data_IF_371721678920
#
_entry.id   IF_371721678920
#
_cell.length_a   1.000
_cell.length_b   1.000
_cell.length_c   1.000
_cell.angle_alpha   90.00
_cell.angle_beta   90.00
_cell.angle_gamma   90.00
#
_symmetry.space_group_name_H-M   'P 1'
#
loop_
_entity.id
_entity.type
_entity.pdbx_description
1 polymer ?
#
# COMPACT_ATOMS: atom_id res chain seq x y z
N UNK A 1 -1.39 -1.63 31.79
CA UNK A 1 -1.92 -0.48 31.07
C UNK A 1 -0.73 -0.08 30.10
N UNK A 2 0.21 0.20 28.73
CA UNK A 2 1.12 0.78 28.16
C UNK A 2 1.14 2.18 29.08
N UNK A 3 2.65 2.75 29.23
CA UNK A 3 2.78 3.80 29.78
C UNK A 3 2.78 4.85 28.55
N UNK A 4 1.83 6.30 28.60
CA UNK A 4 1.55 7.02 27.24
C UNK A 4 2.84 7.39 27.04
N UNK A 5 3.57 7.05 27.47
CA UNK A 5 5.22 7.93 26.27
C UNK A 5 5.55 6.93 26.06
N UNK A 6 5.34 5.85 26.09
CA UNK A 6 6.01 4.83 25.53
C UNK A 6 5.04 4.29 24.17
N UNK A 7 3.72 4.86 24.42
CA UNK A 7 2.87 4.76 23.15
C UNK A 7 3.07 5.41 22.05
N UNK A 8 3.46 6.75 22.83
CA UNK A 8 3.82 8.21 22.14
C UNK A 8 5.26 7.76 20.90
N UNK A 9 5.89 7.34 21.58
CA UNK A 9 7.24 6.61 21.16
C UNK A 9 7.26 5.67 19.98
N UNK A 10 6.34 4.59 20.72
CA UNK A 10 6.13 3.50 19.22
C UNK A 10 5.59 3.87 18.55
N UNK A 11 4.54 5.39 18.49
CA UNK A 11 3.59 5.70 17.10
C UNK A 11 4.44 6.09 16.79
N UNK A 12 5.38 7.03 16.74
CA UNK A 12 6.72 8.41 16.09
C UNK A 12 7.54 7.17 15.33
N UNK A 13 7.67 5.80 15.78
CA UNK A 13 8.40 4.90 15.22
C UNK A 13 7.98 4.67 13.91
N UNK A 14 6.62 3.79 14.32
CA UNK A 14 5.69 3.19 13.36
C UNK A 14 5.53 3.79 12.35
N UNK A 15 4.87 5.41 12.36
CA UNK A 15 4.43 6.74 11.68
C UNK A 15 5.96 6.79 10.77
N UNK A 16 7.27 6.95 11.68
CA UNK A 16 8.43 7.06 10.38
C UNK A 16 8.55 6.14 9.79
N UNK A 17 8.32 4.60 10.25
CA UNK A 17 8.86 3.55 9.45
C UNK A 17 7.56 3.84 8.10
N UNK A 18 6.60 3.98 8.45
CA UNK A 18 5.27 3.78 7.31
C UNK A 18 5.96 5.04 6.38
N UNK A 19 6.41 6.45 6.71
CA UNK A 19 6.62 7.45 5.86
C UNK A 19 7.99 7.31 5.21
N UNK A 20 8.76 6.62 5.59
CA UNK A 20 10.00 6.26 4.84
C UNK A 20 9.48 4.94 3.80
N UNK A 21 9.13 3.56 3.99
CA UNK A 21 8.48 2.48 3.39
C UNK A 21 7.89 2.92 2.15
N UNK A 22 6.56 3.44 2.40
CA UNK A 22 6.06 3.73 1.17
C UNK A 22 6.13 4.75 0.16
N UNK A 23 6.81 6.07 0.29
CA UNK A 23 7.68 5.98 -1.03
C UNK A 23 8.85 5.15 -1.07
N UNK A 24 9.46 4.42 -0.74
CA UNK A 24 10.48 3.52 -0.75
C UNK A 24 9.99 2.27 -1.90
N UNK A 25 8.79 1.75 -2.14
CA UNK A 25 7.99 0.83 -2.22
C UNK A 25 7.31 1.01 -3.50
N UNK A 26 6.76 2.54 -3.22
CA UNK A 26 6.41 3.29 -4.87
C UNK A 26 7.53 3.26 -5.33
N UNK A 27 8.73 4.06 -5.12
CA UNK A 27 9.46 3.95 -6.41
C UNK A 27 10.58 2.61 -6.60
N UNK A 28 10.30 1.98 -6.13
CA UNK A 28 11.17 1.00 -6.43
C UNK A 28 10.11 0.30 -7.62
N UNK A 29 10.61 -0.63 -8.17
CA UNK A 29 9.76 -1.94 -8.89
C UNK A 29 8.85 -2.72 -8.47
N UNK A 30 7.59 -2.45 -8.52
CA UNK A 30 7.00 -3.62 -7.80
C UNK A 30 6.54 -5.06 -8.66
N UNK A 31 6.98 -5.10 -10.39
CA UNK A 31 6.99 -6.31 -10.89
C UNK A 31 8.23 -6.11 -12.56
N UNK A 32 8.35 -7.00 -12.51
CA UNK A 32 9.48 -7.36 -13.94
C UNK A 32 8.62 -7.55 -14.45
N UNK A 33 8.65 -7.50 -15.98
CA UNK A 33 8.60 -8.25 -16.99
C UNK A 33 9.28 -8.51 -17.94
N UNK A 34 9.90 -9.80 -18.53
CA UNK A 34 10.88 -10.17 -19.46
C UNK A 34 10.17 -11.29 -20.32
N UNK A 35 10.85 -11.07 -21.56
CA UNK A 35 10.39 -11.99 -22.72
C UNK A 35 11.29 -12.91 -23.03
N UNK A 36 11.25 -14.08 -22.66
CA UNK A 36 12.07 -15.06 -22.75
C UNK A 36 11.83 -15.86 -24.41
N UNK A 37 12.74 -14.99 -25.33
CA UNK A 37 12.64 -15.49 -26.87
C UNK A 37 12.71 -16.66 -27.22
N UNK A 38 13.52 -17.56 -26.16
CA UNK A 38 13.85 -18.91 -26.86
C UNK A 38 12.80 -19.80 -26.32
N UNK A 39 12.13 -19.83 -25.18
CA UNK A 39 10.93 -19.74 -24.95
C UNK A 39 9.73 -18.97 -26.06
N UNK A 40 9.91 -18.55 -26.32
CA UNK A 40 8.62 -17.61 -27.14
C UNK A 40 9.07 -18.55 -28.66
N UNK A 41 10.04 -19.12 -29.15
CA UNK A 41 10.43 -19.63 -30.46
C UNK A 41 9.47 -21.18 -30.11
N UNK A 42 10.46 -21.53 -29.21
CA UNK A 42 9.72 -22.98 -29.33
C UNK A 42 8.51 -23.59 -29.20
N UNK A 43 7.91 -22.01 -28.71
CA UNK A 43 5.67 -22.44 -28.73
C UNK A 43 5.48 -21.77 -30.05
N UNK A 44 6.46 -21.13 -30.52
CA UNK A 44 5.54 -20.73 -32.14
C UNK A 44 7.26 -20.21 -32.94
N UNK A 45 7.49 -21.71 -33.61
CA UNK A 45 8.45 -21.88 -34.71
C UNK A 45 8.24 -20.77 -35.95
N UNK A 46 6.94 -20.54 -36.17
CA UNK A 46 6.84 -19.41 -36.98
C UNK A 46 7.60 -18.38 -36.86
N UNK A 47 7.71 -17.84 -35.93
CA UNK A 47 7.86 -17.17 -35.18
C UNK A 47 10.02 -16.40 -35.76
N UNK A 48 10.45 -17.70 -35.48
CA UNK A 48 11.95 -18.09 -35.90
C UNK A 48 12.34 -17.37 -37.07
N UNK A 49 11.00 -17.52 -38.58
CA UNK A 49 11.56 -16.85 -39.68
C UNK A 49 11.59 -15.22 -39.54
N UNK A 50 11.01 -14.92 -38.89
CA UNK A 50 10.79 -13.15 -37.99
C UNK A 50 12.69 -12.89 -37.17
N UNK A 51 13.24 -13.95 -36.99
CA UNK A 51 13.78 -13.35 -35.59
C UNK A 51 15.04 -12.37 -35.86
N UNK A 52 15.31 -12.14 -36.95
CA UNK A 52 16.29 -11.24 -37.89
C UNK A 52 15.34 -9.50 -37.45
N UNK A 53 14.08 -9.46 -37.58
CA UNK A 53 13.69 -8.28 -37.61
C UNK A 53 13.27 -7.98 -35.97
N UNK A 54 13.05 -8.92 -34.95
CA UNK A 54 12.83 -8.88 -33.45
C UNK A 54 14.04 -8.69 -33.10
N UNK A 55 15.19 -9.81 -33.40
CA UNK A 55 16.40 -8.72 -33.05
C UNK A 55 16.88 -7.71 -33.73
N UNK A 56 16.53 -7.01 -34.73
CA UNK A 56 16.90 -5.42 -35.00
C UNK A 56 16.48 -4.32 -34.44
N UNK A 57 14.94 -5.05 -33.82
CA UNK A 57 14.44 -3.76 -33.07
C UNK A 57 15.07 -4.01 -31.32
N UNK A 58 15.99 -4.63 -31.11
CA UNK A 58 16.19 -5.02 -29.57
C UNK A 58 14.77 -5.23 -28.57
N UNK A 59 14.07 -5.87 -29.28
CA UNK A 59 12.44 -5.95 -28.62
C UNK A 59 12.91 -6.75 -27.39
N UNK A 60 13.83 -7.44 -27.00
CA UNK A 60 14.17 -8.26 -25.70
C UNK A 60 14.72 -6.89 -24.56
N UNK A 61 15.36 -5.43 -25.11
CA UNK A 61 15.26 -4.82 -24.37
C UNK A 61 14.26 -4.01 -23.62
N UNK A 62 13.36 -3.36 -25.10
CA UNK A 62 12.10 -2.83 -25.11
C UNK A 62 10.99 -3.63 -23.96
N UNK A 63 11.30 -5.02 -23.97
CA UNK A 63 9.86 -6.17 -23.58
C UNK A 63 10.89 -5.67 -21.78
N UNK A 64 11.98 -5.78 -21.48
CA UNK A 64 12.48 -5.39 -20.19
C UNK A 64 11.75 -4.48 -19.46
N UNK A 65 10.51 -4.80 -19.15
CA UNK A 65 9.70 -3.11 -18.47
C UNK A 65 9.76 -3.47 -17.25
N UNK A 66 10.26 -2.63 -16.36
CA UNK A 66 10.55 -2.74 -14.93
C UNK A 66 9.34 -1.88 -14.47
N UNK A 67 7.94 -1.91 -14.06
CA UNK A 67 7.23 -1.18 -13.59
C UNK A 67 6.77 -0.87 -12.50
N UNK A 68 7.13 0.57 -12.20
CA UNK A 68 7.35 1.32 -10.81
C UNK A 68 5.98 1.79 -10.58
N UNK A 69 5.42 1.75 -9.67
CA UNK A 69 3.92 2.23 -9.01
C UNK A 69 3.70 3.60 -9.68
N UNK A 70 5.23 4.06 -8.65
CA UNK A 70 5.20 5.80 -8.90
C UNK A 70 4.87 6.17 -10.39
N UNK A 71 6.13 5.53 -11.56
CA UNK A 71 6.27 5.84 -12.89
C UNK A 71 4.66 5.69 -13.26
N UNK A 72 3.75 4.31 -12.89
CA UNK A 72 2.69 4.44 -13.57
C UNK A 72 1.62 5.37 -13.17
N UNK A 73 1.59 6.34 -11.71
CA UNK A 73 0.53 7.16 -11.40
C UNK A 73 0.98 8.31 -12.04
N UNK A 74 2.52 8.57 -12.49
CA UNK A 74 2.49 9.86 -13.16
C UNK A 74 2.31 9.75 -14.78
N UNK A 75 2.21 8.69 -14.92
CA UNK A 75 2.28 8.27 -16.79
C UNK A 75 -0.06 8.16 -16.33
N UNK A 76 -0.68 8.20 -15.25
CA UNK A 76 -2.17 7.66 -14.67
C UNK A 76 -2.77 9.70 -14.87
N UNK A 77 -1.53 10.15 -14.37
CA UNK A 77 -1.83 11.33 -14.45
C UNK A 77 -1.76 12.78 -15.90
N UNK A 78 -1.06 12.06 -16.93
CA UNK A 78 -0.65 12.57 -17.52
C UNK A 78 -1.96 12.22 -19.03
N UNK A 79 -2.50 10.89 -18.78
CA UNK A 79 -3.13 10.33 -19.73
C UNK A 79 -4.53 10.71 -19.04
N UNK A 80 -4.92 11.10 -17.65
CA UNK A 80 -5.85 12.02 -17.29
C UNK A 80 -6.14 13.29 -18.13
N UNK A 81 -5.19 14.14 -18.28
CA UNK A 81 -5.40 15.54 -19.01
C UNK A 81 -5.88 15.35 -20.00
N UNK A 82 -5.51 14.33 -20.94
CA UNK A 82 -5.75 13.88 -22.08
C UNK A 82 -7.40 13.43 -22.31
N UNK A 83 -7.85 13.21 -21.29
CA UNK A 83 -9.63 12.95 -21.22
C UNK A 83 -9.98 11.51 -20.91
N UNK A 84 -9.17 10.41 -20.53
CA UNK A 84 -8.92 9.58 -20.76
C UNK A 84 -10.27 9.30 -18.97
N UNK A 85 -11.05 8.75 -19.33
CA UNK A 85 -11.66 8.47 -17.65
C UNK A 85 -11.78 7.14 -16.84
N UNK A 86 -11.11 6.24 -17.79
CA UNK A 86 -10.56 4.90 -17.06
C UNK A 86 -9.12 5.38 -16.36
N UNK A 87 -8.28 6.02 -17.24
CA UNK A 87 -7.42 6.36 -16.12
C UNK A 87 -7.51 7.42 -15.20
N UNK A 88 -8.56 8.75 -14.98
CA UNK A 88 -9.33 9.22 -14.15
C UNK A 88 -9.56 8.30 -12.65
N UNK A 89 -10.56 7.28 -13.24
CA UNK A 89 -11.13 6.26 -12.02
C UNK A 89 -9.60 5.41 -11.80
N UNK A 90 -8.80 4.86 -12.38
CA UNK A 90 -7.87 4.56 -12.22
C UNK A 90 -6.62 5.16 -10.93
N UNK A 91 -6.37 6.51 -11.54
CA UNK A 91 -6.31 7.34 -10.53
C UNK A 91 -6.60 7.47 -9.30
N UNK A 92 -8.10 7.75 -9.29
CA UNK A 92 -8.28 7.82 -8.17
C UNK A 92 -8.55 6.73 -7.34
N UNK A 93 -8.66 5.44 -7.36
CA UNK A 93 -8.70 4.17 -6.84
C UNK A 93 -6.99 4.06 -6.10
N UNK A 94 -5.98 4.11 -7.09
CA UNK A 94 -5.32 3.50 -6.66
C UNK A 94 -4.12 5.31 -6.16
N UNK A 95 -4.31 6.21 -6.74
CA UNK A 95 -3.45 7.61 -6.06
C UNK A 95 -4.31 8.02 -4.36
N UNK A 96 -6.11 7.87 -4.98
CA UNK A 96 -6.66 8.33 -3.42
C UNK A 96 -6.80 7.05 -2.44
N UNK A 97 -7.37 5.96 -2.90
CA UNK A 97 -7.91 5.13 -1.67
C UNK A 97 -6.50 4.20 -1.12
N UNK A 98 -5.40 3.84 -2.52
CA UNK A 98 -4.28 3.00 -1.79
C UNK A 98 -3.18 3.60 -1.05
N UNK A 99 -2.83 5.07 -1.89
CA UNK A 99 -1.55 5.97 -1.35
C UNK A 99 -1.91 7.24 -0.27
N UNK A 100 -3.17 8.08 -0.96
CA UNK A 100 -3.48 9.22 -0.24
C UNK A 100 -3.81 8.73 1.27
N UNK A 101 -5.28 8.23 1.48
CA UNK A 101 -5.68 7.62 2.52
C UNK A 101 -4.74 6.41 3.85
N UNK A 102 -4.05 5.78 3.25
CA UNK A 102 -3.02 5.16 4.54
C UNK A 102 -1.95 6.36 4.91
N UNK A 103 -2.04 7.50 4.28
CA UNK A 103 -0.74 8.43 4.87
C UNK A 103 -2.14 9.44 5.30
N UNK A 104 -3.26 9.46 5.38
CA UNK A 104 -4.10 10.82 5.93
C UNK A 104 -4.53 9.69 7.36
N UNK A 105 -4.92 8.50 6.73
CA UNK A 105 -4.96 7.78 8.20
C UNK A 105 -3.57 7.60 9.33
N UNK A 106 -2.94 7.45 8.75
CA UNK A 106 -1.16 7.67 9.19
C UNK A 106 -1.28 9.28 10.15
N UNK A 107 -1.53 9.86 9.93
CA UNK A 107 -1.30 11.73 10.37
C UNK A 107 -2.50 11.75 11.32
N UNK A 108 -3.36 10.81 11.34
CA UNK A 108 -4.67 10.72 12.12
C UNK A 108 -4.85 10.54 13.45
N UNK A 109 -3.80 9.34 13.50
CA UNK A 109 -2.95 8.53 14.29
C UNK A 109 -2.04 8.71 15.32
N UNK A 110 -1.45 9.56 14.98
CA UNK A 110 0.16 10.00 14.90
C UNK A 110 -1.00 11.45 15.90
N UNK A 111 -1.60 12.39 15.22
CA UNK A 111 -2.29 13.45 15.92
C UNK A 111 -2.71 13.05 17.13
N UNK A 112 -3.88 11.93 17.08
CA UNK A 112 -4.51 11.23 17.95
C UNK A 112 -3.53 11.32 19.39
N UNK A 113 -2.49 10.27 19.13
CA UNK A 113 -1.27 9.97 20.04
C UNK A 113 -0.50 11.29 20.82
N UNK A 114 -0.52 12.27 20.03
CA UNK A 114 0.24 13.38 20.64
C UNK A 114 -0.73 14.16 21.43
N UNK A 115 -1.75 14.63 20.61
CA UNK A 115 -2.84 15.44 21.11
C UNK A 115 -3.71 14.74 22.38
N UNK A 116 -3.51 13.41 22.80
CA UNK A 116 -4.05 12.57 24.38
C UNK A 116 -4.19 13.16 25.46
N UNK A 117 -3.96 14.65 25.53
CA UNK A 117 -3.91 15.56 26.54
C UNK A 117 -5.57 15.81 26.56
N UNK A 118 -6.19 16.31 25.72
CA UNK A 118 -7.36 16.71 25.64
C UNK A 118 -8.25 15.62 24.75
N UNK A 119 -8.87 15.08 25.81
CA UNK A 119 -9.75 13.79 25.92
C UNK A 119 -10.43 13.53 24.58
N UNK A 120 -11.36 14.56 24.20
CA UNK A 120 -12.64 15.01 23.69
C UNK A 120 -11.73 14.77 22.46
N UNK A 121 -10.66 15.64 21.37
CA UNK A 121 -10.33 15.47 20.13
C UNK A 121 -9.77 14.07 19.89
N UNK A 122 -8.81 13.54 20.49
CA UNK A 122 -7.97 12.38 19.99
C UNK A 122 -9.06 11.21 20.21
N UNK A 123 -10.35 11.59 21.08
CA UNK A 123 -11.54 10.52 20.45
C UNK A 123 -12.04 10.79 18.99
N UNK A 124 -12.07 12.01 18.96
CA UNK A 124 -12.58 12.71 17.31
C UNK A 124 -11.61 11.81 16.65
N UNK A 125 -10.34 12.27 16.34
CA UNK A 125 -9.26 12.14 15.49
C UNK A 125 -9.09 10.31 15.36
N UNK A 126 -9.44 9.44 16.74
CA UNK A 126 -9.33 7.98 16.52
C UNK A 126 -10.56 7.26 15.62
N UNK A 127 -11.89 8.53 15.91
CA UNK A 127 -13.40 7.87 15.13
C UNK A 127 -13.38 8.42 13.90
N UNK A 128 -12.33 9.26 13.35
CA UNK A 128 -12.01 9.61 12.03
C UNK A 128 -11.22 8.98 11.41
N UNK A 129 -10.31 8.62 11.41
CA UNK A 129 -8.62 7.50 11.61
C UNK A 129 -9.65 5.81 11.35
N UNK A 130 -10.99 5.45 12.20
CA UNK A 130 -11.45 4.46 11.88
C UNK A 130 -12.46 4.60 10.49
N UNK A 131 -12.39 5.28 10.51
CA UNK A 131 -13.58 5.45 8.74
C UNK A 131 -12.75 5.58 7.65
N UNK A 132 -11.46 6.89 7.38
CA UNK A 132 -10.48 6.53 6.62
C UNK A 132 -10.24 5.26 6.71
N UNK A 133 -9.19 4.67 7.82
CA UNK A 133 -9.02 2.93 7.26
C UNK A 133 -10.21 1.83 6.88
N UNK A 134 -11.14 2.31 6.76
CA UNK A 134 -11.84 1.44 6.29
C UNK A 134 -11.89 1.41 4.84
N UNK A 135 -11.45 2.53 4.00
CA UNK A 135 -11.30 3.27 2.67
C UNK A 135 -9.86 3.16 2.25
N UNK A 136 -8.96 2.86 3.32
CA UNK A 136 -7.45 2.66 3.12
C UNK A 136 -7.19 0.90 2.34
N UNK A 137 -6.96 1.58 0.71
CA UNK A 137 -7.13 -0.04 0.00
C UNK A 137 -5.36 -0.58 -0.53
N UNK A 138 -4.10 -0.26 1.11
CA UNK A 138 -3.10 -0.08 0.23
C UNK A 138 -2.60 -1.69 0.42
N UNK A 139 -3.76 -2.35 1.45
CA UNK A 139 -3.80 -4.08 1.19
C UNK A 139 -4.24 -4.47 0.08
N UNK A 140 -5.04 -3.87 -0.25
CA UNK A 140 -5.76 -4.46 -1.85
C UNK A 140 -5.23 -4.30 -2.61
N UNK A 141 -4.05 -3.43 -2.83
CA UNK A 141 -2.84 -2.93 -3.84
C UNK A 141 -1.53 -3.88 -3.78
N UNK A 142 -1.44 -4.40 -2.45
CA UNK A 142 -0.17 -5.48 -2.34
C UNK A 142 -0.90 -6.60 -2.86
N UNK A 143 -2.40 -7.20 -2.33
CA UNK A 143 -2.58 -8.35 -3.11
C UNK A 143 -3.21 -8.49 -4.41
N UNK A 144 -3.54 -7.23 -4.92
CA UNK A 144 -3.70 -7.12 -6.23
C UNK A 144 -2.73 -7.42 -7.01
N UNK A 145 -1.18 -6.77 -6.41
CA UNK A 145 0.01 -7.08 -7.04
C UNK A 145 0.63 -8.63 -7.28
N UNK A 146 0.33 -9.29 -6.16
CA UNK A 146 0.98 -10.48 -5.75
C UNK A 146 -0.70 -11.37 -7.07
N UNK A 147 -1.70 -11.51 -6.92
CA UNK A 147 -2.47 -12.20 -7.80
C UNK A 147 -1.93 -11.81 -9.16
N UNK A 148 -1.83 -10.66 -9.49
CA UNK A 148 -2.07 -10.45 -10.61
C UNK A 148 -0.38 -10.90 -11.21
N UNK A 149 0.78 -11.04 -10.52
CA UNK A 149 2.16 -11.60 -10.52
C UNK A 149 2.01 -13.22 -10.85
N UNK A 150 0.78 -13.92 -10.16
CA UNK A 150 1.11 -15.11 -10.07
C UNK A 150 -0.36 -15.61 -10.92
N UNK A 151 -1.01 -14.84 -11.59
CA UNK A 151 -1.82 -14.88 -12.83
C UNK A 151 -0.73 -15.31 -13.94
N UNK A 152 0.02 -13.91 -14.55
CA UNK A 152 0.96 -13.83 -15.08
C UNK A 152 1.80 -15.25 -15.22
N UNK A 153 1.99 -15.73 -13.80
CA UNK A 153 3.13 -16.09 -14.54
C UNK A 153 2.53 -17.93 -14.79
N UNK A 154 1.42 -17.86 -15.21
CA UNK A 154 0.61 -18.69 -16.14
C UNK A 154 1.10 -18.54 -17.53
N UNK A 155 1.47 -17.26 -18.15
CA UNK A 155 1.73 -17.05 -19.03
C UNK A 155 3.49 -17.45 -19.44
N UNK A 156 4.22 -18.18 -18.76
CA UNK A 156 6.01 -18.19 -18.49
C UNK A 156 5.98 -19.40 -19.79
N UNK A 157 4.56 -20.19 -20.19
CA UNK A 157 4.61 -21.48 -20.83
C UNK A 157 4.89 -20.87 -22.30
N UNK A 158 4.40 -19.57 -22.81
CA UNK A 158 4.67 -18.48 -23.69
C UNK A 158 5.85 -17.68 -24.00
N UNK A 159 6.96 -17.96 -23.22
CA UNK A 159 8.08 -16.86 -22.60
C UNK A 159 7.57 -15.36 -22.16
N UNK A 160 6.57 -15.42 -21.50
CA UNK A 160 5.78 -14.39 -20.71
C UNK A 160 6.71 -14.74 -19.02
N UNK A 161 7.69 -14.00 -18.66
CA UNK A 161 8.09 -14.40 -17.11
C UNK A 161 8.28 -13.26 -16.71
N UNK A 162 7.09 -13.36 -15.06
CA UNK A 162 6.67 -11.91 -14.68
C UNK A 162 7.65 -12.59 -13.06
N UNK A 163 8.36 -11.37 -12.60
CA UNK A 163 9.12 -11.53 -11.30
C UNK A 163 8.57 -10.47 -10.64
N UNK A 164 8.40 -10.80 -9.23
CA UNK A 164 8.00 -10.18 -8.38
C UNK A 164 8.83 -9.54 -7.78
N UNK A 165 9.09 -7.85 -7.46
CA UNK A 165 10.30 -7.11 -6.88
C UNK A 165 10.01 -6.44 -5.71
N UNK A 166 11.17 -6.33 -5.37
CA UNK A 166 11.11 -6.05 -3.76
C UNK A 166 10.34 -4.79 -3.01
N UNK A 167 9.76 -4.01 -4.38
CA UNK A 167 8.90 -2.65 -3.88
C UNK A 167 7.71 -3.16 -3.52
N UNK A 168 7.16 -4.44 -3.63
CA UNK A 168 5.82 -4.90 -2.99
C UNK A 168 6.39 -5.16 -1.85
N UNK A 169 7.96 -5.85 -1.35
CA UNK A 169 8.17 -5.97 -0.20
C UNK A 169 7.67 -5.17 0.74
N UNK A 170 8.56 -3.93 0.39
CA UNK A 170 8.62 -2.42 0.90
C UNK A 170 7.01 -1.85 1.61
N UNK A 171 5.90 -2.16 0.41
CA UNK A 171 4.89 -1.83 0.77
C UNK A 171 3.56 -2.41 1.24
N UNK A 172 4.18 -3.60 1.20
CA UNK A 172 3.63 -4.68 2.60
C UNK A 172 4.19 -4.28 3.78
N UNK A 173 5.79 -4.28 4.36
CA UNK A 173 6.11 -3.76 5.52
C UNK A 173 5.80 -2.32 6.10
N UNK A 174 5.12 -1.44 4.86
CA UNK A 174 4.36 -0.08 5.46
C UNK A 174 3.21 -0.13 5.63
N UNK A 175 2.25 -1.33 5.10
CA UNK A 175 0.98 -1.59 5.63
C UNK A 175 1.07 -2.23 6.63
N UNK A 176 2.13 -3.13 7.34
CA UNK A 176 2.12 -3.82 8.67
C UNK A 176 2.70 -2.43 9.63
N UNK A 177 3.25 -1.49 9.36
CA UNK A 177 3.28 0.08 9.94
C UNK A 177 1.82 0.45 10.63
N UNK A 178 1.55 0.20 9.39
CA UNK A 178 0.15 0.95 9.36
C UNK A 178 -1.11 0.98 10.10
N UNK A 179 -0.86 -0.85 10.17
CA UNK A 179 -1.79 -1.61 10.76
C UNK A 179 -1.29 -1.62 12.67
N UNK A 180 0.09 -1.85 12.78
CA UNK A 180 0.54 -1.63 13.96
C UNK A 180 0.54 -0.47 14.53
N UNK A 181 0.54 0.41 14.05
CA UNK A 181 0.46 2.17 14.89
C UNK A 181 -1.51 2.21 15.08
N UNK A 182 -2.18 1.93 14.11
CA UNK A 182 -3.59 1.73 14.45
C UNK A 182 -3.90 0.38 15.60
N UNK A 183 -3.49 -0.19 15.82
CA UNK A 183 -3.31 -0.83 17.14
C UNK A 183 -2.84 -0.34 18.60
N UNK A 184 -1.55 0.65 18.47
CA UNK A 184 -0.85 1.18 19.66
C UNK A 184 -1.78 2.63 19.85
N UNK A 185 -2.50 3.04 19.14
CA UNK A 185 -2.76 4.23 19.09
C UNK A 185 -4.28 3.62 19.48
N UNK A 186 -4.83 2.69 19.49
CA UNK A 186 -6.48 2.29 19.75
C UNK A 186 -5.87 1.70 21.70
N UNK A 187 -5.43 1.22 21.91
CA UNK A 187 -5.04 0.73 23.16
C UNK A 187 -4.29 1.71 23.99
N UNK A 188 -3.58 2.95 23.57
CA UNK A 188 -3.50 3.93 23.99
C UNK A 188 -4.85 4.78 24.90
N UNK A 189 -5.64 4.71 23.99
CA UNK A 189 -7.15 5.66 24.20
C UNK A 189 -8.24 4.50 25.03
N UNK A 190 -8.45 3.52 24.87
CA UNK A 190 -9.20 2.77 25.57
C UNK A 190 -8.27 2.28 27.24
N UNK A 191 -7.15 2.25 27.39
CA UNK A 191 -6.76 2.26 28.51
C UNK A 191 -7.43 3.43 29.44
N UNK A 192 -7.08 4.81 28.69
CA UNK A 192 -7.64 5.83 29.36
C UNK A 192 -9.23 6.30 30.11
N UNK A 193 -10.15 5.72 29.32
CA UNK A 193 -11.72 5.34 29.60
C UNK A 193 -11.64 4.36 30.59
N UNK A 194 -11.01 3.30 30.90
CA UNK A 194 -11.25 2.40 32.05
C UNK A 194 -10.98 2.90 33.81
N UNK A 195 -10.12 3.43 33.53
CA UNK A 195 -9.88 4.27 35.14
C UNK A 195 -10.75 4.76 35.85
N UNK A 196 -11.47 5.20 35.24
CA UNK A 196 -12.51 6.47 36.00
C UNK A 196 -14.07 5.48 36.08
N UNK A 197 -14.24 4.58 36.07
CA UNK A 197 -15.15 3.80 35.53
C UNK A 197 -15.92 3.09 36.98
N UNK A 198 -14.95 2.86 37.73
CA UNK A 198 -15.19 2.04 39.12
C UNK A 198 -16.32 2.78 39.91
N UNK A 199 -17.33 3.61 39.34
CA UNK A 199 -18.64 4.30 40.46
C UNK A 199 -18.89 2.77 40.96
N UNK A 200 -19.03 3.79 42.73
CA UNK A 200 -19.77 2.49 43.13
C UNK A 200 -21.32 1.90 42.89
N UNK A 201 -21.39 0.47 43.29
CA UNK A 201 -22.41 -0.15 42.99
C UNK A 201 -23.56 1.32 43.63
N UNK A 202 -24.98 1.17 43.42
CA UNK A 202 -26.11 2.31 43.57
C UNK A 202 -26.12 1.25 45.10
N UNK A 203 -26.26 1.94 46.25
CA UNK A 203 -27.08 1.85 47.52
C UNK A 203 -28.30 1.33 47.64
N UNK A 204 -28.43 0.47 47.66
CA UNK A 204 -30.40 -0.11 47.95
C UNK A 204 -31.20 0.57 48.33
N UNK A 205 -31.77 1.19 47.88
CA UNK A 205 -32.96 2.19 48.40
C UNK A 205 -33.73 1.50 49.69
N UNK A 206 -33.80 2.43 50.77
CA UNK A 206 -34.85 1.78 51.85
C UNK A 206 -36.19 1.62 51.54
#
# INVERSE_FOLDING_TARGET
AIPRWVAVVLQLALASGFFVLLPVGLAKPSMSLHLDMHLLYNVRPDLEAMRFLIDSMDLPALLRMEVGVWASLRELCGWVTRGDVNCFIALVMYGGFAVFLPVLDMVLLLAAALLGRSGGLAARLMAASSRVRKLAMLDVSVMGCIVMTMSLRSMKDNGVIVEMCEGVGFLFAAEVCHYAAAVVAGRAVGGAGGAGGAAAPPSPAP
#
